data_IF_196269023575
#
_entry.id   IF_196269023575
#
_cell.length_a   1.000
_cell.length_b   1.000
_cell.length_c   1.000
_cell.angle_alpha   90.00
_cell.angle_beta   90.00
_cell.angle_gamma   90.00
#
_symmetry.space_group_name_H-M   'P 1'
#
loop_
_entity.id
_entity.type
_entity.pdbx_description
1 polymer ?
#
# COMPACT_ATOMS: atom_id res chain seq x y z
N UNK A 1 -8.62 21.93 30.91
CA UNK A 1 -9.59 21.15 30.24
C UNK A 1 -10.15 22.46 29.53
N UNK A 2 -10.05 22.34 28.29
CA UNK A 2 -10.39 23.03 27.19
C UNK A 2 -10.20 22.25 25.68
N UNK A 3 -11.32 21.60 25.50
CA UNK A 3 -11.46 20.55 24.23
C UNK A 3 -11.78 21.96 22.94
N UNK A 4 -10.43 21.99 22.36
CA UNK A 4 -11.03 22.59 21.20
C UNK A 4 -9.70 21.73 20.03
N UNK A 5 -10.42 20.46 19.37
CA UNK A 5 -10.38 19.54 18.68
C UNK A 5 -10.12 20.89 17.43
N UNK A 6 -8.59 21.25 17.20
CA UNK A 6 -8.27 22.26 15.60
C UNK A 6 -8.65 21.32 14.70
N UNK A 7 -9.86 21.24 13.94
CA UNK A 7 -10.41 20.94 12.84
C UNK A 7 -8.57 20.84 11.85
N UNK A 8 -7.85 20.28 11.75
CA UNK A 8 -7.07 20.29 9.94
C UNK A 8 -8.16 20.65 8.92
N UNK A 9 -8.37 21.47 8.51
CA UNK A 9 -8.53 22.39 7.03
C UNK A 9 -7.32 22.29 6.26
N UNK A 10 -7.85 21.74 4.84
CA UNK A 10 -6.63 21.44 3.97
C UNK A 10 -5.29 20.23 4.37
N UNK A 11 -5.67 19.62 5.25
CA UNK A 11 -4.55 18.83 5.53
C UNK A 11 -3.69 18.64 4.63
N UNK A 12 -2.38 19.43 4.92
CA UNK A 12 -1.22 18.68 3.92
C UNK A 12 0.18 18.20 4.95
N UNK A 13 0.80 16.95 4.34
CA UNK A 13 1.56 16.09 4.56
C UNK A 13 3.15 16.23 3.79
N UNK A 14 3.97 16.78 4.93
CA UNK A 14 5.49 17.17 4.25
C UNK A 14 6.17 15.80 4.28
N UNK A 15 7.34 16.05 3.91
CA UNK A 15 7.96 14.45 3.13
C UNK A 15 8.21 13.37 4.35
N UNK A 16 8.62 14.39 5.76
CA UNK A 16 8.50 13.37 7.18
C UNK A 16 7.79 12.37 7.48
N UNK A 17 6.40 12.87 6.71
CA UNK A 17 4.82 11.66 6.84
C UNK A 17 4.16 13.24 8.18
N UNK A 18 4.93 13.74 8.82
CA UNK A 18 4.00 15.23 9.73
C UNK A 18 3.13 15.48 8.94
N UNK A 19 1.52 15.99 9.19
CA UNK A 19 0.23 16.81 8.52
C UNK A 19 -0.06 17.89 9.29
N UNK A 20 0.09 18.86 8.71
CA UNK A 20 -0.43 20.03 9.34
C UNK A 20 -1.63 20.50 8.55
N UNK A 21 -1.88 21.87 8.42
CA UNK A 21 -2.99 22.60 8.06
C UNK A 21 -2.08 23.16 7.30
N UNK A 22 -2.74 23.53 5.92
CA UNK A 22 -2.01 24.06 5.25
C UNK A 22 -1.01 25.62 5.69
N UNK A 23 -2.28 26.60 5.96
CA UNK A 23 -1.83 27.77 6.42
C UNK A 23 -0.99 27.79 7.59
N UNK A 24 -0.76 26.15 7.97
CA UNK A 24 -0.15 26.36 10.25
C UNK A 24 1.54 26.67 9.28
N UNK A 25 1.03 25.49 7.92
CA UNK A 25 2.94 25.19 8.17
C UNK A 25 3.48 26.11 6.95
N UNK A 26 2.91 26.89 6.23
CA UNK A 26 2.81 27.97 5.32
C UNK A 26 3.68 29.00 6.64
N UNK A 27 2.88 29.70 7.29
CA UNK A 27 2.43 30.52 8.39
C UNK A 27 3.84 30.01 9.19
N UNK A 28 4.33 28.83 9.47
CA UNK A 28 5.51 28.59 10.40
C UNK A 28 6.89 28.66 9.65
N UNK A 29 6.81 28.54 8.30
CA UNK A 29 7.66 28.85 7.19
C UNK A 29 8.32 30.02 7.17
N UNK A 30 7.19 30.89 6.99
CA UNK A 30 7.21 32.56 6.71
C UNK A 30 7.49 33.20 8.02
N UNK A 31 7.41 32.76 9.30
CA UNK A 31 7.90 32.84 10.78
C UNK A 31 9.53 32.66 10.86
N UNK A 32 10.03 32.15 10.46
CA UNK A 32 11.26 31.83 10.60
C UNK A 32 11.99 33.20 9.79
N UNK A 33 13.02 33.83 10.65
CA UNK A 33 13.93 34.51 10.17
C UNK A 33 14.98 33.69 9.60
N UNK A 34 15.12 32.62 9.46
CA UNK A 34 16.43 31.93 9.26
C UNK A 34 16.29 31.60 7.49
N UNK A 35 17.94 32.07 6.91
CA UNK A 35 17.91 31.73 5.39
C UNK A 35 17.67 30.57 5.19
N UNK A 36 16.58 30.35 4.07
CA UNK A 36 16.43 29.31 3.69
C UNK A 36 16.53 27.80 4.12
N UNK A 37 15.98 27.52 5.12
CA UNK A 37 15.72 26.10 5.84
C UNK A 37 14.52 26.15 6.27
N UNK A 38 13.62 25.63 5.57
CA UNK A 38 12.60 25.17 6.26
C UNK A 38 12.87 23.75 6.67
N UNK A 39 12.03 23.63 8.05
CA UNK A 39 11.87 22.30 9.24
C UNK A 39 10.77 22.08 9.58
N UNK A 40 10.45 20.79 9.64
CA UNK A 40 9.14 20.37 10.46
C UNK A 40 9.16 20.59 11.51
N UNK A 41 8.28 21.39 12.30
CA UNK A 41 7.30 21.84 13.39
C UNK A 41 7.63 20.56 15.11
N UNK A 42 7.58 19.63 14.38
CA UNK A 42 7.35 18.24 15.36
C UNK A 42 8.95 17.91 15.11
N UNK A 43 9.42 17.10 14.42
CA UNK A 43 10.67 16.39 14.25
C UNK A 43 11.76 16.95 13.94
N UNK A 44 11.21 18.41 13.49
CA UNK A 44 12.88 19.51 13.34
C UNK A 44 13.96 18.95 12.25
N UNK A 45 13.20 17.96 11.36
CA UNK A 45 14.09 17.80 9.83
C UNK A 45 13.81 18.96 8.91
N UNK A 46 14.87 19.01 8.43
CA UNK A 46 15.50 20.25 7.60
C UNK A 46 14.93 19.95 6.34
N UNK A 47 14.60 20.80 5.15
CA UNK A 47 14.42 20.61 3.56
C UNK A 47 14.91 21.83 3.05
N UNK A 48 15.85 21.54 2.18
CA UNK A 48 16.22 22.79 1.19
C UNK A 48 16.76 21.82 0.06
N UNK A 49 15.75 22.39 -1.53
CA UNK A 49 14.37 23.48 -1.03
C UNK A 49 13.75 23.04 -0.22
N UNK A 50 12.87 24.12 -0.66
CA UNK A 50 11.17 24.29 0.11
C UNK A 50 10.36 22.89 -0.45
N UNK A 51 10.21 22.00 0.14
CA UNK A 51 9.11 21.13 -0.13
C UNK A 51 8.04 22.03 -0.61
N UNK A 52 7.61 21.29 -1.96
CA UNK A 52 5.51 21.51 -2.66
C UNK A 52 5.06 21.02 -1.62
N UNK A 53 4.03 22.11 -1.21
CA UNK A 53 2.82 21.61 -0.70
C UNK A 53 1.69 21.26 -1.18
N UNK A 54 1.15 20.11 -1.07
CA UNK A 54 -0.32 20.00 -1.66
C UNK A 54 -1.27 19.52 -1.00
N UNK A 55 -2.58 19.71 -1.09
CA UNK A 55 -3.85 18.93 0.14
C UNK A 55 -3.41 17.44 -0.19
N UNK A 56 -3.46 16.60 1.25
CA UNK A 56 -3.75 14.98 1.12
C UNK A 56 -5.02 15.56 1.00
N UNK A 57 -5.62 14.82 -0.04
CA UNK A 57 -7.07 14.35 0.19
C UNK A 57 -7.38 13.18 0.85
N UNK A 58 -6.74 12.48 0.81
CA UNK A 58 -7.61 11.32 2.13
C UNK A 58 -7.57 11.78 3.17
N UNK A 59 -6.82 12.35 3.87
CA UNK A 59 -6.74 13.56 5.15
C UNK A 59 -7.97 14.47 5.53
N UNK A 60 -7.92 14.59 4.26
CA UNK A 60 -9.04 15.98 3.57
C UNK A 60 -10.65 15.41 3.93
N UNK A 61 -10.41 14.44 3.56
CA UNK A 61 -12.04 13.29 3.52
C UNK A 61 -12.17 12.31 4.21
N UNK A 62 -11.46 12.10 5.37
CA UNK A 62 -12.05 11.63 6.71
C UNK A 62 -12.26 12.72 7.37
N UNK A 63 -11.27 14.09 7.88
CA UNK A 63 -11.86 15.41 8.17
C UNK A 63 -13.27 15.66 8.05
N UNK A 64 -13.50 15.27 6.69
CA UNK A 64 -14.70 16.11 5.93
C UNK A 64 -16.14 14.96 6.53
N UNK A 65 -15.68 13.57 6.69
CA UNK A 65 -16.15 12.86 7.24
C UNK A 65 -16.56 12.71 8.53
N UNK A 66 -15.63 12.73 9.19
CA UNK A 66 -16.06 13.06 10.71
C UNK A 66 -17.10 14.20 11.08
N UNK A 67 -16.55 15.54 10.22
CA UNK A 67 -17.78 16.70 10.61
C UNK A 67 -19.14 16.35 10.00
N UNK A 68 -18.80 15.58 8.85
CA UNK A 68 -20.41 15.50 8.09
C UNK A 68 -20.99 14.78 9.55
N UNK A 69 -20.85 13.57 10.28
CA UNK A 69 -20.97 12.48 11.21
C UNK A 69 -21.37 13.44 12.64
N UNK A 70 -20.89 14.68 12.85
CA UNK A 70 -20.42 15.11 14.12
C UNK A 70 -21.91 16.33 13.64
N UNK A 71 -22.02 16.38 12.53
CA UNK A 71 -22.61 17.96 12.25
C UNK A 71 -24.89 17.64 12.27
N UNK A 72 -24.51 16.44 12.10
CA UNK A 72 -25.77 15.35 11.98
C UNK A 72 -26.83 15.43 13.88
N UNK A 73 -26.32 16.15 15.12
CA UNK A 73 -26.44 15.78 16.20
C UNK A 73 -27.22 17.51 16.71
N UNK A 74 -26.62 18.25 15.85
CA UNK A 74 -26.59 19.71 16.37
C UNK A 74 -27.67 20.79 15.77
N UNK A 75 -28.73 20.41 14.21
CA UNK A 75 -29.34 21.16 13.93
C UNK A 75 -30.62 20.94 13.33
N UNK A 76 -31.53 20.89 14.56
CA UNK A 76 -33.22 20.87 13.91
C UNK A 76 -33.82 21.65 15.59
N UNK A 77 -33.79 22.89 15.79
CA UNK A 77 -34.93 23.56 16.46
C UNK A 77 -36.01 23.81 15.27
N UNK A 78 -36.77 23.00 16.06
CA UNK A 78 -38.57 23.02 15.18
C UNK A 78 -38.81 24.63 14.62
N UNK A 79 -38.90 25.06 13.82
CA UNK A 79 -39.24 26.13 13.29
C UNK A 79 -40.69 26.64 13.90
N UNK A 80 -40.46 27.70 15.23
CA UNK A 80 -41.61 27.90 15.65
C UNK A 80 -42.68 28.66 15.64
N UNK A 81 -44.01 27.68 15.54
CA UNK A 81 -45.03 28.45 14.76
C UNK A 81 -45.89 28.75 15.68
N UNK A 82 -46.41 30.26 15.37
CA UNK A 82 -46.87 31.55 15.76
C UNK A 82 -48.48 31.36 15.88
N UNK A 83 -48.78 31.68 17.12
CA UNK A 83 -50.79 31.41 17.48
C UNK A 83 -50.91 32.27 16.29
N UNK A 84 -52.34 32.04 15.71
CA UNK A 84 -52.68 32.69 14.83
C UNK A 84 -53.59 33.90 15.29
N UNK A 85 -54.55 33.50 16.60
CA UNK A 85 -55.63 34.48 17.23
C UNK A 85 -55.24 35.33 17.99
N UNK A 86 -53.58 35.32 18.34
CA UNK A 86 -53.04 36.91 19.00
C UNK A 86 -52.83 38.07 18.27
N UNK A 87 -53.64 39.08 18.67
CA UNK A 87 -53.71 40.09 17.58
C UNK A 87 -52.49 41.26 17.86
N UNK A 88 -51.90 41.33 19.34
CA UNK A 88 -50.66 42.18 19.14
C UNK A 88 -49.53 41.59 19.43
N UNK A 89 -49.17 40.60 20.41
CA UNK A 89 -48.08 39.79 20.01
C UNK A 89 -48.11 38.19 19.58
N UNK A 90 -48.38 37.86 18.60
CA UNK A 90 -48.46 36.42 18.84
C UNK A 90 -46.91 35.40 19.31
N UNK A 91 -47.74 34.98 20.06
CA UNK A 91 -47.20 34.23 21.12
C UNK A 91 -46.85 32.74 20.38
N UNK A 92 -45.98 31.68 20.64
CA UNK A 92 -45.53 30.51 19.87
C UNK A 92 -46.66 29.49 20.66
N UNK A 93 -47.06 28.74 19.21
CA UNK A 93 -48.32 28.16 19.42
C UNK A 93 -47.78 26.59 19.92
N UNK A 94 -48.33 26.27 20.45
CA UNK A 94 -47.90 24.65 21.64
C UNK A 94 -49.47 23.69 20.66
N UNK A 95 -50.47 24.04 20.68
CA UNK A 95 -50.91 23.32 19.28
C UNK A 95 -51.58 23.78 18.46
N UNK A 96 -52.47 22.92 17.37
CA UNK A 96 -53.35 23.15 16.39
C UNK A 96 -54.50 22.60 15.98
N UNK A 97 -55.13 23.25 15.62
CA UNK A 97 -57.21 22.53 15.38
C UNK A 97 -56.96 21.99 14.02
N UNK A 98 -56.47 20.90 13.39
CA UNK A 98 -57.17 20.60 11.92
C UNK A 98 -58.26 21.18 11.07
N UNK A 99 -59.62 21.06 12.20
CA UNK A 99 -60.32 21.51 12.05
C UNK A 99 -60.75 22.81 11.38
N UNK A 100 -60.27 24.12 12.44
CA UNK A 100 -60.18 25.25 12.44
C UNK A 100 -58.95 25.83 11.12
N UNK A 101 -58.09 24.85 11.15
CA UNK A 101 -56.90 25.08 10.72
C UNK A 101 -56.18 26.06 10.50
N UNK A 102 -56.12 26.42 12.24
CA UNK A 102 -55.39 27.54 13.10
C UNK A 102 -54.16 27.36 14.14
N UNK A 103 -53.34 27.27 14.61
CA UNK A 103 -52.65 27.46 15.52
C UNK A 103 -52.57 28.24 16.94
N UNK A 104 -52.60 27.56 18.19
CA UNK A 104 -52.93 28.22 19.11
C UNK A 104 -51.82 28.33 20.55
N UNK A 105 -51.53 29.38 20.73
CA UNK A 105 -50.87 29.50 22.10
C UNK A 105 -51.35 29.17 23.31
N UNK A 106 -50.74 28.63 24.47
CA UNK A 106 -51.52 27.57 25.57
C UNK A 106 -52.73 28.53 26.01
N UNK A 107 -52.63 29.68 26.05
CA UNK A 107 -54.42 30.49 26.20
C UNK A 107 -55.30 30.28 25.64
N UNK A 108 -54.85 30.43 24.27
CA UNK A 108 -55.85 30.10 23.45
C UNK A 108 -56.27 28.82 23.31
N UNK A 109 -55.83 27.80 23.09
CA UNK A 109 -55.36 26.61 23.05
C UNK A 109 -56.40 25.96 24.32
N UNK A 110 -56.66 26.67 25.48
CA UNK A 110 -56.98 26.04 26.34
C UNK A 110 -58.71 26.97 26.53
N UNK A 111 -58.90 28.19 26.09
CA UNK A 111 -60.52 28.64 25.40
C UNK A 111 -60.98 27.72 24.38
N UNK A 112 -60.24 27.38 23.68
CA UNK A 112 -60.11 26.63 22.32
C UNK A 112 -60.91 25.50 23.03
N UNK A 113 -60.14 24.59 23.42
CA UNK A 113 -61.12 22.98 23.97
C UNK A 113 -62.29 23.26 25.32
N UNK A 114 -62.34 24.30 26.22
CA UNK A 114 -63.54 24.38 26.39
C UNK A 114 -64.74 25.39 25.84
N UNK A 115 -64.56 25.46 25.04
CA UNK A 115 -65.43 26.00 23.73
C UNK A 115 -66.15 25.09 23.18
N UNK A 116 -65.20 23.61 22.61
CA UNK A 116 -65.54 22.66 21.86
C UNK A 116 -65.75 20.97 22.38
N UNK A 117 -66.09 21.38 23.49
CA UNK A 117 -66.22 20.18 24.35
C UNK A 117 -66.60 18.90 24.01
N UNK A 118 -65.24 17.89 23.02
CA UNK A 118 -65.07 16.67 22.90
C UNK A 118 -65.48 16.17 21.65
N UNK A 119 -66.08 16.87 20.68
CA UNK A 119 -66.56 15.82 19.38
C UNK A 119 -65.46 15.90 17.92
N UNK A 120 -65.41 17.28 17.57
CA UNK A 120 -64.48 18.09 16.38
C UNK A 120 -63.48 18.09 16.31
N UNK A 121 -63.21 19.47 17.34
CA UNK A 121 -62.56 20.06 17.31
C UNK A 121 -60.38 19.65 17.87
N UNK A 122 -60.32 18.56 17.98
CA UNK A 122 -59.34 17.79 18.55
C UNK A 122 -57.94 18.73 18.49
N UNK A 123 -57.62 19.35 19.20
CA UNK A 123 -56.18 19.92 19.12
C UNK A 123 -55.25 18.98 19.47
N UNK A 124 -53.81 18.88 18.47
CA UNK A 124 -52.96 18.24 18.55
C UNK A 124 -51.56 19.04 18.51
N UNK A 125 -50.55 19.07 19.14
CA UNK A 125 -49.08 19.36 19.00
C UNK A 125 -49.05 20.52 17.89
N UNK A 126 -48.52 21.59 17.82
CA UNK A 126 -48.17 22.62 16.94
C UNK A 126 -47.51 21.84 15.81
N UNK A 127 -48.38 22.24 14.87
CA UNK A 127 -47.58 21.75 12.91
C UNK A 127 -47.16 22.80 12.24
N UNK A 128 -46.29 22.93 12.04
CA UNK A 128 -45.87 24.03 10.87
C UNK A 128 -46.20 23.55 8.96
N UNK A 129 -46.90 24.21 8.46
CA UNK A 129 -47.35 23.84 7.56
C UNK A 129 -48.46 22.84 7.31
N UNK A 130 -49.85 23.56 8.82
CA UNK A 130 -51.29 22.97 8.50
C UNK A 130 -52.43 22.10 7.26
N UNK A 131 -51.76 22.85 6.52
CA UNK A 131 -52.95 22.96 4.97
C UNK A 131 -52.05 21.89 3.94
N UNK A 132 -50.69 21.36 4.72
CA UNK A 132 -50.19 20.21 4.13
C UNK A 132 -50.55 18.52 4.91
N UNK A 133 -51.62 19.35 5.86
CA UNK A 133 -51.99 17.46 6.80
C UNK A 133 -53.44 17.48 6.16
N UNK A 134 -54.30 18.42 5.39
CA UNK A 134 -55.13 18.53 4.80
C UNK A 134 -55.15 18.26 3.49
N UNK A 135 -57.06 17.30 3.27
CA UNK A 135 -56.96 17.16 2.25
C UNK A 135 -57.60 18.37 1.20
N UNK A 136 -56.07 18.77 0.11
CA UNK A 136 -56.41 19.87 -0.97
C UNK A 136 -57.88 20.25 -1.21
N UNK A 137 -58.66 18.86 -1.64
CA UNK A 137 -60.05 18.45 -2.38
C UNK A 137 -61.36 19.08 -1.34
N UNK A 138 -61.40 18.49 -0.50
CA UNK A 138 -62.41 18.37 0.56
C UNK A 138 -62.24 18.97 2.29
N UNK A 139 -60.50 19.93 2.37
CA UNK A 139 -60.66 19.94 3.23
C UNK A 139 -60.64 19.50 4.56
N UNK A 140 -60.39 18.69 4.85
CA UNK A 140 -60.42 17.51 5.53
C UNK A 140 -59.39 17.14 6.02
N UNK A 141 -59.11 16.45 7.23
CA UNK A 141 -57.65 15.66 7.84
C UNK A 141 -57.28 14.53 6.83
N UNK A 142 -55.79 14.49 6.52
CA UNK A 142 -55.67 13.39 6.25
C UNK A 142 -55.45 12.30 6.76
N UNK A 143 -56.15 11.29 7.00
CA UNK A 143 -56.07 10.05 8.10
C UNK A 143 -55.77 8.63 7.74
N UNK A 144 -55.78 8.55 6.44
CA UNK A 144 -55.84 6.93 5.61
C UNK A 144 -54.99 7.51 4.56
N UNK A 145 -54.15 6.08 4.37
CA UNK A 145 -52.97 6.33 2.79
C UNK A 145 -53.76 4.95 2.18
N UNK A 146 -53.58 5.72 0.75
CA UNK A 146 -54.13 4.49 0.23
C UNK A 146 -52.80 3.88 -0.66
N UNK A 147 -52.41 2.94 -0.81
CA UNK A 147 -51.50 2.05 -1.25
C UNK A 147 -51.38 1.78 -2.91
N UNK A 148 -52.88 1.53 -3.06
CA UNK A 148 -52.78 1.70 -4.63
C UNK A 148 -52.28 2.79 -5.14
N UNK A 149 -52.49 3.98 -4.71
CA UNK A 149 -52.24 5.40 -5.74
C UNK A 149 -51.15 6.09 -5.11
N UNK A 150 -49.99 5.33 -3.64
CA UNK A 150 -49.20 5.64 -2.60
C UNK A 150 -49.69 7.00 -2.46
N UNK A 151 -50.60 7.43 -1.64
CA UNK A 151 -51.00 9.15 -1.02
C UNK A 151 -51.71 9.09 -0.03
N UNK A 152 -51.51 10.04 0.79
CA UNK A 152 -52.29 9.83 2.01
C UNK A 152 -53.75 11.01 1.54
N UNK A 153 -54.60 10.45 1.74
CA UNK A 153 -56.30 10.68 1.60
C UNK A 153 -57.00 11.43 2.56
N UNK A 154 -58.05 11.89 2.60
CA UNK A 154 -59.22 11.53 3.48
C UNK A 154 -59.89 10.79 3.21
N UNK A 155 -61.13 10.88 4.17
CA UNK A 155 -62.49 9.87 4.22
C UNK A 155 -63.49 9.97 3.02
N UNK A 156 -63.13 11.44 2.70
CA UNK A 156 -64.64 11.53 0.83
C UNK A 156 -63.54 10.97 -0.25
N UNK A 157 -62.38 11.33 0.18
CA UNK A 157 -61.66 10.88 -1.07
C UNK A 157 -61.39 9.55 -1.25
N UNK A 158 -61.67 8.49 -0.27
CA UNK A 158 -61.79 7.08 -0.50
C UNK A 158 -62.99 6.67 -0.90
N UNK A 159 -64.00 7.58 -0.62
CA UNK A 159 -65.27 6.82 -0.63
C UNK A 159 -65.46 7.36 -2.40
N UNK A 160 -65.03 8.51 -2.60
CA UNK A 160 -65.56 9.28 -4.18
C UNK A 160 -64.41 9.11 -4.94
N UNK A 161 -62.95 8.94 -4.69
CA UNK A 161 -62.38 8.79 -5.79
C UNK A 161 -61.40 7.53 -5.88
N UNK A 162 -60.94 7.17 -4.83
CA UNK A 162 -60.58 6.03 -4.56
C UNK A 162 -61.21 5.01 -4.07
N UNK A 163 -62.08 4.45 -4.70
CA UNK A 163 -63.34 3.66 -4.32
C UNK A 163 -63.00 2.30 -4.63
N UNK A 164 -62.40 1.54 -3.95
CA UNK A 164 -61.95 0.13 -4.05
C UNK A 164 -60.65 -0.24 -3.98
N UNK A 165 -59.99 0.65 -3.74
CA UNK A 165 -58.64 0.95 -3.27
C UNK A 165 -58.32 0.38 -2.02
N UNK A 166 -56.90 -0.18 -2.11
CA UNK A 166 -56.62 -0.55 -0.51
C UNK A 166 -56.10 0.93 0.37
N UNK A 167 -56.79 1.04 1.12
CA UNK A 167 -56.93 2.25 2.29
C UNK A 167 -57.21 2.05 3.27
N UNK A 168 -55.95 2.33 4.26
CA UNK A 168 -55.19 1.78 5.34
C UNK A 168 -55.11 3.16 6.54
N UNK A 169 -54.81 3.00 7.46
CA UNK A 169 -54.59 3.62 8.51
C UNK A 169 -53.54 4.31 8.28
N UNK A 170 -53.48 5.69 7.95
CA UNK A 170 -51.79 6.25 7.88
C UNK A 170 -50.75 6.04 8.96
N UNK A 171 -51.69 6.17 10.03
CA UNK A 171 -50.60 5.55 11.24
C UNK A 171 -50.03 4.33 11.39
N UNK A 172 -50.96 2.96 11.05
CA UNK A 172 -50.80 1.74 10.52
C UNK A 172 -49.59 1.52 9.37
N UNK A 173 -50.32 2.62 8.19
CA UNK A 173 -49.33 2.67 7.05
C UNK A 173 -47.70 3.04 7.86
N UNK A 174 -47.79 3.99 8.13
CA UNK A 174 -46.28 4.86 8.72
C UNK A 174 -45.63 3.99 9.72
N UNK A 175 -46.01 2.89 10.42
CA UNK A 175 -45.52 1.83 11.62
C UNK A 175 -44.76 0.84 10.68
N UNK A 176 -45.84 0.29 9.36
CA UNK A 176 -45.42 -0.95 8.93
C UNK A 176 -43.97 -0.40 7.47
N UNK A 177 -44.12 0.87 6.95
CA UNK A 177 -43.21 1.25 6.24
C UNK A 177 -41.90 1.79 7.12
N UNK A 178 -42.17 2.21 8.39
CA UNK A 178 -41.08 2.10 8.99
C UNK A 178 -39.95 0.95 9.38
N UNK A 179 -40.91 0.05 10.02
CA UNK A 179 -40.06 -1.29 10.19
C UNK A 179 -39.86 -2.24 9.04
N UNK A 180 -40.44 -2.07 7.79
CA UNK A 180 -39.67 -2.43 6.67
C UNK A 180 -38.85 -2.07 6.26
N UNK A 181 -38.47 -0.41 6.62
CA UNK A 181 -37.11 0.28 6.28
C UNK A 181 -36.10 -0.22 7.22
N UNK A 182 -36.36 -0.29 8.47
CA UNK A 182 -35.28 -0.59 9.22
C UNK A 182 -34.62 -2.09 9.28
N UNK A 183 -35.80 -2.74 8.84
CA UNK A 183 -35.10 -4.27 8.53
C UNK A 183 -34.36 -4.35 7.56
N UNK A 184 -34.82 -3.53 6.12
CA UNK A 184 -34.13 -3.42 5.03
C UNK A 184 -32.52 -2.86 5.25
N UNK A 185 -33.17 -1.84 5.64
CA UNK A 185 -31.52 -0.97 6.37
C UNK A 185 -30.47 -2.07 7.17
N UNK A 186 -31.16 -2.95 8.17
CA UNK A 186 -30.22 -3.74 8.70
C UNK A 186 -29.77 -5.02 8.20
N UNK A 187 -30.71 -5.30 7.30
CA UNK A 187 -30.09 -6.48 6.55
C UNK A 187 -29.28 -5.88 5.20
N UNK A 188 -29.22 -4.76 4.88
CA UNK A 188 -28.26 -3.88 3.69
C UNK A 188 -26.56 -3.77 4.68
N UNK A 189 -27.08 -3.07 5.78
CA UNK A 189 -25.39 -3.42 6.36
C UNK A 189 -24.82 -4.55 6.70
N UNK A 190 -26.12 -5.43 7.14
CA UNK A 190 -25.29 -6.84 7.50
C UNK A 190 -24.40 -7.45 6.34
N UNK A 191 -25.30 -7.61 5.04
CA UNK A 191 -24.91 -7.96 3.77
C UNK A 191 -23.11 -7.16 3.90
N UNK A 192 -23.17 -5.77 3.70
CA UNK A 192 -21.74 -4.70 3.63
C UNK A 192 -20.75 -5.22 4.48
N UNK A 193 -21.27 -5.82 5.95
CA UNK A 193 -20.31 -5.91 6.83
C UNK A 193 -19.31 -7.64 6.65
N UNK A 194 -20.79 -8.44 5.93
CA UNK A 194 -20.21 -9.90 5.42
C UNK A 194 -19.35 -9.68 4.10
N UNK A 195 -19.65 -8.55 3.50
CA UNK A 195 -18.90 -8.36 2.07
C UNK A 195 -17.38 -7.87 2.31
N UNK A 196 -17.32 -6.63 3.60
CA UNK A 196 -16.27 -6.08 4.18
C UNK A 196 -15.10 -7.09 4.92
N UNK A 197 -15.86 -8.34 5.31
CA UNK A 197 -14.89 -9.63 5.69
C UNK A 197 -14.41 -10.51 4.95
N UNK A 198 -15.13 -10.68 3.73
CA UNK A 198 -14.34 -11.66 2.79
C UNK A 198 -13.47 -10.67 2.34
N UNK A 199 -13.52 -9.10 1.84
CA UNK A 199 -12.59 -8.50 0.98
C UNK A 199 -11.44 -8.24 2.57
N UNK A 200 -11.49 -8.44 3.79
CA UNK A 200 -10.66 -7.92 4.29
C UNK A 200 -9.42 -9.68 4.38
N UNK A 201 -10.31 -10.69 4.16
CA UNK A 201 -9.94 -12.22 4.29
C UNK A 201 -8.75 -12.23 2.77
N UNK A 202 -9.76 -11.34 1.23
CA UNK A 202 -8.89 -11.25 0.24
C UNK A 202 -7.54 -10.60 0.29
N UNK A 203 -7.61 -9.54 0.82
CA UNK A 203 -6.58 -8.78 1.05
C UNK A 203 -5.72 -9.04 1.88
N UNK A 204 -5.36 -9.91 3.38
CA UNK A 204 -4.76 -10.43 3.75
C UNK A 204 -3.81 -11.44 2.94
N UNK A 205 -4.81 -12.49 2.31
CA UNK A 205 -4.57 -14.13 1.43
C UNK A 205 -3.81 -12.96 0.51
N UNK A 206 -3.73 -11.86 -0.51
CA UNK A 206 -2.97 -11.38 -1.06
C UNK A 206 -1.11 -11.08 -0.71
N UNK A 207 -1.81 -9.90 0.30
CA UNK A 207 -0.50 -9.52 1.00
C UNK A 207 0.19 -10.76 1.60
N UNK A 208 -0.24 -11.55 2.44
CA UNK A 208 0.53 -13.05 2.91
C UNK A 208 1.37 -14.23 1.53
N UNK A 209 0.66 -13.96 0.48
CA UNK A 209 1.00 -14.34 -0.95
C UNK A 209 1.98 -14.29 -1.13
N UNK A 210 1.89 -12.99 -1.74
CA UNK A 210 2.97 -11.89 -2.19
C UNK A 210 4.07 -11.82 -1.17
N UNK A 211 3.90 -12.12 0.28
CA UNK A 211 5.51 -12.10 1.15
C UNK A 211 6.08 -13.26 0.61
N UNK A 212 5.23 -14.16 1.01
CA UNK A 212 6.25 -15.81 0.94
C UNK A 212 6.47 -15.75 -0.39
N UNK A 213 6.27 -15.11 -1.44
CA UNK A 213 6.56 -15.28 -2.91
C UNK A 213 8.00 -14.82 -2.67
N UNK A 214 8.25 -13.35 -2.22
CA UNK A 214 9.31 -12.94 -1.64
C UNK A 214 10.19 -13.54 -0.96
N UNK A 215 10.02 -13.85 0.26
CA UNK A 215 10.86 -14.75 0.82
C UNK A 215 11.55 -16.21 0.37
N UNK A 216 10.82 -16.67 -0.58
CA UNK A 216 11.08 -17.38 -1.22
C UNK A 216 12.29 -17.08 -2.15
N UNK A 217 12.00 -16.41 -3.19
CA UNK A 217 12.53 -15.54 -3.98
C UNK A 217 14.27 -15.28 -3.48
N UNK A 218 14.15 -14.58 -1.97
CA UNK A 218 14.92 -14.18 -1.08
C UNK A 218 15.89 -15.54 -0.47
N UNK A 219 15.83 -16.69 -0.48
CA UNK A 219 15.99 -18.08 -0.02
C UNK A 219 17.06 -18.50 -1.27
N UNK A 220 16.31 -18.56 -2.28
CA UNK A 220 16.70 -18.80 -3.59
C UNK A 220 18.35 -18.24 -3.73
N UNK A 221 17.93 -16.42 -3.98
CA UNK A 221 18.96 -16.05 -4.34
C UNK A 221 20.39 -16.10 -3.11
N UNK A 222 19.61 -16.29 -2.03
CA UNK A 222 21.16 -16.23 -1.04
C UNK A 222 21.75 -17.38 -0.96
N UNK A 223 20.80 -18.92 -1.36
CA UNK A 223 21.50 -20.12 -1.96
C UNK A 223 22.82 -19.64 -3.32
N UNK A 224 22.23 -19.09 -4.12
CA UNK A 224 23.19 -19.00 -5.34
C UNK A 224 24.33 -17.98 -4.88
N UNK A 225 23.84 -16.62 -4.17
CA UNK A 225 25.28 -15.95 -3.47
C UNK A 225 26.29 -17.00 -2.72
N UNK A 226 25.56 -17.60 -1.68
CA UNK A 226 26.39 -19.09 -0.80
C UNK A 226 27.15 -19.50 -1.89
N UNK A 227 26.71 -20.15 -3.06
CA UNK A 227 27.59 -21.00 -4.21
C UNK A 227 28.82 -20.49 -5.14
N UNK A 228 28.71 -18.97 -5.09
CA UNK A 228 29.06 -18.27 -6.10
C UNK A 228 30.54 -17.77 -4.83
N UNK A 229 30.06 -17.36 -3.73
CA UNK A 229 31.43 -17.51 -2.77
C UNK A 229 32.29 -19.03 -2.58
N UNK A 230 31.28 -19.91 -2.41
CA UNK A 230 32.59 -21.53 -1.98
C UNK A 230 32.83 -21.51 -3.23
N UNK A 231 32.32 -21.15 -4.69
CA UNK A 231 33.44 -21.65 -6.01
C UNK A 231 34.53 -20.14 -6.01
N UNK A 232 34.41 -18.90 -5.43
CA UNK A 232 34.98 -18.06 -5.66
C UNK A 232 36.45 -18.66 -4.70
N UNK A 233 36.08 -18.82 -3.32
CA UNK A 233 37.48 -19.72 -2.29
C UNK A 233 37.52 -20.86 -2.95
N UNK A 234 37.48 -21.82 -3.83
CA UNK A 234 38.32 -23.03 -4.14
C UNK A 234 38.99 -22.77 -4.78
N UNK A 235 38.37 -21.81 -6.02
CA UNK A 235 39.43 -21.42 -6.79
C UNK A 235 41.07 -20.34 -6.40
N UNK A 236 40.32 -19.26 -5.45
CA UNK A 236 41.26 -19.02 -4.30
C UNK A 236 42.10 -20.28 -3.81
N UNK A 237 42.01 -21.13 -3.32
CA UNK A 237 42.54 -22.26 -2.43
C UNK A 237 43.53 -23.19 -3.33
N UNK A 238 42.74 -23.33 -4.72
CA UNK A 238 43.76 -24.05 -5.33
C UNK A 238 45.14 -23.05 -6.03
N UNK A 239 44.51 -22.47 -6.28
CA UNK A 239 45.59 -21.15 -6.48
C UNK A 239 47.06 -20.87 -5.72
N UNK A 240 46.76 -21.12 -3.87
CA UNK A 240 47.72 -20.92 -2.89
C UNK A 240 48.29 -22.68 -2.66
N UNK A 241 47.63 -23.51 -3.17
CA UNK A 241 48.08 -24.76 -3.13
C UNK A 241 49.52 -24.92 -4.22
N UNK A 242 49.31 -24.17 -5.17
CA UNK A 242 50.21 -24.42 -6.50
C UNK A 242 51.22 -23.66 -5.84
N UNK A 243 50.61 -22.17 -5.63
CA UNK A 243 51.80 -21.31 -4.83
C UNK A 243 52.84 -21.77 -3.81
N UNK A 244 52.24 -22.95 -3.02
CA UNK A 244 52.72 -23.04 -2.08
C UNK A 244 54.00 -24.71 -2.77
N UNK A 245 53.33 -25.27 -3.49
CA UNK A 245 54.21 -26.22 -3.74
C UNK A 245 55.76 -25.70 -4.78
N UNK A 246 54.97 -24.55 -5.30
CA UNK A 246 55.80 -24.03 -6.32
C UNK A 246 57.50 -23.49 -5.35
N UNK A 247 56.91 -22.38 -4.31
CA UNK A 247 57.79 -22.00 -3.03
C UNK A 247 58.35 -23.14 -2.39
N UNK A 248 57.58 -24.61 -2.11
CA UNK A 248 58.69 -25.69 -1.50
C UNK A 248 59.66 -25.88 -2.25
N UNK A 249 59.41 -26.04 -3.13
CA UNK A 249 60.78 -26.60 -4.67
C UNK A 249 61.70 -25.55 -4.47
N UNK A 250 61.41 -24.09 -4.54
CA UNK A 250 62.45 -23.03 -4.38
C UNK A 250 63.19 -23.90 -3.19
N UNK A 251 62.58 -23.56 -1.80
CA UNK A 251 63.13 -23.84 -0.66
C UNK A 251 64.23 -24.69 -0.68
N UNK A 252 63.68 -25.85 -0.69
CA UNK A 252 64.98 -26.83 -1.14
C UNK A 252 65.87 -26.89 -1.88
N UNK A 253 65.97 -26.23 -2.83
CA UNK A 253 66.84 -25.88 -3.87
C UNK A 253 67.76 -24.56 -3.18
N UNK A 254 67.17 -23.72 -2.61
CA UNK A 254 68.15 -23.18 -1.78
C UNK A 254 68.67 -23.22 -0.64
N UNK A 255 67.99 -24.29 0.24
CA UNK A 255 69.10 -25.23 0.88
C UNK A 255 69.95 -26.21 0.71
N UNK A 256 69.69 -26.93 -0.31
CA UNK A 256 70.92 -27.19 -0.96
C UNK A 256 72.09 -26.46 -1.64
N UNK A 257 71.71 -24.99 -1.98
CA UNK A 257 72.67 -23.81 -2.25
C UNK A 257 73.61 -23.60 -0.52
N UNK A 258 72.88 -23.43 0.15
CA UNK A 258 73.36 -22.78 1.19
C UNK A 258 74.14 -23.92 1.66
N UNK A 259 73.80 -25.51 2.24
CA UNK A 259 74.76 -26.35 2.26
C UNK A 259 76.16 -26.69 1.52
N UNK A 260 76.12 -26.47 0.23
CA UNK A 260 77.59 -26.62 -0.66
C UNK A 260 77.82 -25.47 -0.48
N UNK A 261 77.68 -24.44 -0.04
CA UNK A 261 78.48 -23.06 0.19
C UNK A 261 79.21 -23.04 2.14
N UNK A 262 78.48 -23.65 2.94
CA UNK A 262 79.14 -24.06 3.57
C UNK A 262 80.11 -25.20 3.84
N UNK A 263 79.86 -26.01 2.96
CA UNK A 263 80.95 -26.81 2.79
C UNK A 263 82.52 -26.31 1.65
N UNK A 264 81.90 -25.38 1.13
CA UNK A 264 83.10 -24.84 0.14
C UNK A 264 83.48 -24.02 1.19
N UNK A 265 83.09 -23.50 2.37
CA UNK A 265 83.68 -22.92 3.00
C UNK A 265 84.41 -23.03 4.33
N UNK A 266 84.12 -24.26 4.30
CA UNK A 266 85.16 -25.15 5.41
C UNK A 266 86.52 -26.01 4.37
N UNK A 267 86.08 -25.93 3.46
CA UNK A 267 87.41 -26.33 2.46
C UNK A 267 88.40 -25.21 2.62
N UNK A 268 87.68 -24.00 1.86
CA UNK A 268 88.34 -22.70 2.01
C UNK A 268 89.34 -22.55 3.08
N UNK A 269 88.74 -22.75 4.67
CA UNK A 269 88.52 -22.43 5.83
C UNK A 269 90.54 -23.18 6.29
N UNK A 270 90.26 -24.70 5.20
CA UNK A 270 91.04 -25.96 5.91
C UNK A 270 92.26 -25.52 4.81
N UNK A 271 92.21 -25.00 3.55
CA UNK A 271 92.77 -24.54 2.48
C UNK A 271 93.93 -23.32 3.14
N UNK A 272 92.93 -22.42 3.57
CA UNK A 272 93.94 -21.54 4.21
C UNK A 272 94.77 -21.75 5.93
N UNK A 273 94.22 -22.70 6.78
CA UNK A 273 95.00 -23.18 7.34
C UNK A 273 96.19 -24.17 7.39
N UNK A 274 96.37 -24.93 6.17
CA UNK A 274 97.47 -25.55 5.84
C UNK A 274 98.40 -25.21 4.72
N UNK A 275 98.41 -23.44 4.47
CA UNK A 275 98.93 -23.03 2.93
C UNK A 275 99.66 -22.45 4.02
N UNK A 276 99.42 -22.22 5.59
CA UNK A 276 100.41 -21.37 5.83
C UNK A 276 101.48 -21.94 6.93
N UNK A 277 101.25 -23.59 7.02
CA UNK A 277 102.49 -24.68 7.74
C UNK A 277 103.79 -24.63 6.51
N UNK A 278 104.85 -25.04 7.17
CA UNK A 278 105.93 -24.95 6.68
C UNK A 278 106.24 -26.63 6.37
N UNK A 279 105.44 -27.34 6.57
CA UNK A 279 105.16 -28.96 6.30
C UNK A 279 105.07 -29.25 4.59
N UNK A 280 105.60 -28.70 3.93
CA UNK A 280 105.26 -29.00 2.04
C UNK A 280 104.87 -30.66 1.97
N UNK A 281 105.53 -31.93 2.74
CA UNK A 281 104.69 -33.14 2.32
C UNK A 281 103.22 -33.08 3.37
N UNK A 282 103.15 -32.66 3.93
CA UNK A 282 101.57 -32.55 4.79
C UNK A 282 100.97 -31.86 4.02
N UNK A 283 100.76 -31.18 3.41
CA UNK A 283 100.13 -29.75 2.33
C UNK A 283 100.25 -30.89 0.98
N UNK A 284 100.34 -31.46 0.47
CA UNK A 284 100.71 -31.73 -0.41
C UNK A 284 99.65 -33.17 -0.17
N UNK A 285 99.80 -33.87 0.62
CA UNK A 285 98.84 -34.92 1.11
C UNK A 285 97.06 -34.46 1.58
N UNK A 286 97.31 -33.82 2.35
CA UNK A 286 96.03 -32.68 2.69
C UNK A 286 95.21 -32.28 1.31
N UNK A 287 96.40 -31.33 0.59
CA UNK A 287 95.68 -31.28 -1.05
C UNK A 287 94.70 -32.10 -1.64
N UNK A 288 95.37 -33.47 -1.66
CA UNK A 288 94.40 -34.07 -2.28
C UNK A 288 93.07 -34.33 -2.13
N UNK A 289 92.83 -34.26 -0.88
CA UNK A 289 91.81 -34.66 -0.07
C UNK A 289 90.79 -33.05 -0.39
N UNK A 290 91.21 -32.05 -0.75
CA UNK A 290 90.29 -30.78 -1.11
C UNK A 290 89.49 -31.11 -2.05
N UNK A 291 88.02 -30.55 -1.95
CA UNK A 291 87.40 -30.88 -3.37
C UNK A 291 86.76 -29.57 -3.28
N UNK A 292 86.51 -28.84 -4.82
CA UNK A 292 85.80 -27.33 -5.13
C UNK A 292 84.74 -27.64 -6.26
N UNK A 293 84.04 -28.11 -6.21
CA UNK A 293 83.08 -28.56 -7.39
C UNK A 293 82.35 -27.23 -8.06
N UNK A 294 82.42 -27.01 -9.01
CA UNK A 294 82.22 -26.04 -9.94
C UNK A 294 80.59 -26.58 -10.77
N UNK A 295 79.20 -27.29 -10.11
CA UNK A 295 78.28 -27.67 -10.55
C UNK A 295 77.35 -25.95 -10.55
N UNK A 296 77.29 -25.92 -12.11
CA UNK A 296 75.83 -25.18 -12.22
C UNK A 296 74.59 -25.55 -11.17
N UNK A 297 73.51 -24.77 -10.67
CA UNK A 297 72.70 -25.19 -10.15
C UNK A 297 71.45 -24.88 -11.28
N UNK A 298 70.64 -25.54 -11.23
CA UNK A 298 69.32 -25.44 -12.27
C UNK A 298 68.24 -24.25 -11.64
N UNK A 299 67.71 -23.19 -12.17
CA UNK A 299 67.06 -22.65 -12.05
C UNK A 299 65.66 -23.19 -12.17
N UNK A 300 64.73 -23.59 -11.42
CA UNK A 300 63.02 -23.94 -11.55
C UNK A 300 62.59 -22.90 -12.67
N UNK A 301 61.99 -23.50 -13.21
CA UNK A 301 61.02 -22.25 -14.49
C UNK A 301 59.90 -21.87 -13.75
N UNK A 302 60.24 -20.99 -12.88
CA UNK A 302 58.92 -19.82 -12.42
C UNK A 302 58.41 -18.99 -13.51
N UNK A 303 59.10 -18.85 -14.17
CA UNK A 303 58.12 -17.78 -15.17
C UNK A 303 57.09 -18.21 -15.58
N UNK A 304 56.94 -19.22 -16.43
CA UNK A 304 56.44 -20.38 -17.23
C UNK A 304 55.07 -20.49 -16.57
N UNK A 305 54.93 -20.92 -15.18
CA UNK A 305 53.86 -21.62 -14.48
C UNK A 305 52.79 -20.50 -14.11
N UNK A 306 53.44 -19.68 -13.34
CA UNK A 306 52.75 -18.17 -12.84
C UNK A 306 52.41 -17.83 -13.58
N UNK A 307 52.73 -17.67 -14.66
CA UNK A 307 52.33 -16.48 -16.00
C UNK A 307 51.37 -17.35 -16.77
N UNK A 308 51.34 -18.59 -16.93
CA UNK A 308 50.53 -19.60 -17.37
C UNK A 308 49.06 -19.55 -16.84
N UNK A 309 49.00 -19.60 -15.42
CA UNK A 309 48.19 -19.73 -14.36
C UNK A 309 47.47 -18.39 -14.55
N UNK A 310 48.12 -17.17 -14.58
CA UNK A 310 47.47 -15.69 -14.43
C UNK A 310 46.93 -16.00 -15.96
N UNK A 311 47.41 -15.54 -16.98
CA UNK A 311 46.78 -15.79 -18.13
C UNK A 311 45.84 -16.62 -18.74
N UNK A 312 45.59 -17.82 -17.93
CA UNK A 312 44.29 -19.39 -18.12
C UNK A 312 43.32 -18.63 -17.40
N UNK A 313 43.49 -17.67 -15.71
CA UNK A 313 42.28 -17.52 -14.99
C UNK A 313 42.13 -15.97 -15.99
N UNK A 314 42.97 -15.26 -16.12
CA UNK A 314 42.58 -13.88 -16.92
C UNK A 314 41.75 -14.34 -18.20
N UNK A 315 41.75 -15.92 -18.77
CA UNK A 315 40.94 -15.47 -19.76
C UNK A 315 39.71 -16.29 -19.61
N UNK A 316 39.35 -17.09 -18.02
CA UNK A 316 38.27 -17.86 -18.13
C UNK A 316 37.18 -17.42 -17.23
N UNK A 317 37.97 -15.76 -16.56
CA UNK A 317 36.99 -15.42 -15.63
C UNK A 317 35.99 -14.28 -16.18
N UNK A 318 36.55 -13.93 -17.30
CA UNK A 318 35.48 -13.21 -17.60
C UNK A 318 34.03 -13.75 -18.57
N UNK A 319 34.94 -14.92 -18.71
CA UNK A 319 33.70 -15.58 -19.61
C UNK A 319 32.63 -16.67 -19.02
N UNK A 320 33.24 -16.92 -17.39
CA UNK A 320 32.22 -17.51 -16.59
C UNK A 320 31.14 -15.81 -16.06
N UNK A 321 31.91 -14.40 -16.27
CA UNK A 321 31.26 -13.57 -15.86
C UNK A 321 30.17 -13.32 -16.71
N UNK A 322 30.40 -13.11 -17.87
CA UNK A 322 29.36 -13.20 -19.34
C UNK A 322 28.06 -14.08 -18.96
N UNK A 323 28.60 -15.44 -19.01
CA UNK A 323 27.87 -16.36 -18.76
C UNK A 323 26.97 -16.55 -17.41
N UNK A 324 27.12 -15.99 -16.59
CA UNK A 324 26.73 -15.76 -15.36
C UNK A 324 25.53 -14.38 -15.81
N UNK A 325 26.38 -13.53 -16.12
CA UNK A 325 25.52 -11.91 -16.27
C UNK A 325 23.95 -12.31 -16.95
N UNK A 326 24.13 -13.08 -18.46
CA UNK A 326 23.27 -13.10 -19.15
C UNK A 326 22.52 -14.21 -18.77
N UNK A 327 22.45 -15.07 -18.07
CA UNK A 327 21.70 -15.96 -17.41
C UNK A 327 20.63 -15.70 -16.33
N UNK A 328 21.13 -14.94 -15.72
CA UNK A 328 20.61 -14.02 -14.98
C UNK A 328 19.79 -12.81 -15.34
N UNK A 329 20.41 -11.97 -16.57
CA UNK A 329 19.04 -11.12 -17.24
C UNK A 329 18.00 -11.81 -17.78
N UNK A 330 18.14 -12.90 -18.51
CA UNK A 330 17.12 -14.39 -18.94
C UNK A 330 16.03 -14.02 -18.45
N UNK A 331 16.91 -15.09 -16.98
CA UNK A 331 15.76 -15.55 -16.18
C UNK A 331 14.71 -14.79 -15.11
N UNK A 332 15.57 -13.31 -15.13
CA UNK A 332 15.12 -11.93 -14.41
C UNK A 332 13.51 -11.65 -15.49
N UNK A 333 13.85 -11.41 -16.40
CA UNK A 333 12.89 -11.07 -18.05
C UNK A 333 12.20 -12.04 -18.00
N UNK A 334 12.22 -13.58 -17.66
CA UNK A 334 11.13 -14.52 -18.19
C UNK A 334 10.57 -14.37 -16.32
N UNK A 335 11.18 -14.01 -15.31
CA UNK A 335 10.06 -13.74 -13.89
C UNK A 335 9.20 -12.59 -14.18
N UNK A 336 9.93 -11.29 -14.68
CA UNK A 336 9.25 -10.02 -14.74
C UNK A 336 7.90 -10.31 -15.56
N UNK A 337 7.97 -11.24 -17.01
CA UNK A 337 7.38 -11.23 -17.96
C UNK A 337 5.70 -11.75 -17.13
N UNK A 338 6.43 -13.02 -16.36
CA UNK A 338 4.94 -13.91 -15.74
C UNK A 338 4.52 -13.41 -14.87
N UNK A 339 5.45 -12.43 -13.87
CA UNK A 339 4.65 -11.52 -12.75
C UNK A 339 3.81 -10.47 -13.32
N UNK A 340 4.13 -9.68 -14.44
CA UNK A 340 3.21 -8.92 -15.39
C UNK A 340 1.97 -8.89 -16.19
N UNK A 341 1.87 -10.63 -16.69
CA UNK A 341 1.22 -11.33 -17.39
C UNK A 341 0.15 -11.76 -16.31
N UNK A 342 0.05 -11.70 -15.06
CA UNK A 342 -1.45 -11.96 -13.95
C UNK A 342 -1.87 -11.17 -14.01
N UNK A 343 -1.88 -9.36 -14.62
CA UNK A 343 -2.81 -8.57 -14.45
C UNK A 343 -4.15 -8.90 -14.84
N UNK A 344 -4.81 -9.37 -13.89
CA UNK A 344 -6.33 -9.14 -14.24
C UNK A 344 -7.45 -9.85 -14.79
N UNK A 345 -8.25 -10.71 -14.12
CA UNK A 345 -9.73 -11.08 -15.04
C UNK A 345 -10.64 -9.85 -14.42
N UNK A 346 -10.59 -9.23 -15.85
CA UNK A 346 -11.36 -8.21 -15.44
C UNK A 346 -12.91 -8.97 -15.10
N UNK A 347 -13.48 -8.22 -14.29
CA UNK A 347 -14.75 -8.17 -13.62
C UNK A 347 -15.75 -7.77 -14.79
N UNK A 348 -15.86 -9.17 -15.85
CA UNK A 348 -17.37 -9.51 -16.19
C UNK A 348 -18.08 -9.22 -15.39
N UNK A 349 -18.78 -8.49 -15.61
CA UNK A 349 -19.89 -7.80 -14.98
C UNK A 349 -20.84 -9.11 -14.57
N UNK A 350 -21.51 -9.88 -14.03
CA UNK A 350 -22.86 -10.31 -13.48
C UNK A 350 -23.98 -9.24 -14.37
N UNK A 351 -24.55 -10.32 -15.32
CA UNK A 351 -25.38 -10.03 -16.35
C UNK A 351 -25.90 -11.60 -16.83
N UNK A 352 -27.47 -11.60 -17.17
CA UNK A 352 -28.28 -12.24 -17.98
C UNK A 352 -27.53 -14.04 -17.65
N UNK A 353 -28.57 -14.66 -16.56
CA UNK A 353 -29.30 -15.57 -17.06
C UNK A 353 -30.72 -15.32 -17.38
N UNK A 354 -31.25 -15.28 -18.41
CA UNK A 354 -32.22 -15.64 -19.07
C UNK A 354 -32.38 -16.05 -20.25
N UNK A 355 -33.10 -17.27 -20.68
CA UNK A 355 -33.38 -17.97 -22.03
C UNK A 355 -33.21 -17.43 -23.45
N UNK A 356 -32.80 -17.88 -24.22
CA UNK A 356 -33.35 -19.40 -24.91
C UNK A 356 -32.39 -19.33 -26.36
N UNK A 357 -32.24 -20.77 -26.82
CA UNK A 357 -31.95 -21.19 -28.08
C UNK A 357 -32.37 -20.73 -29.40
N UNK A 358 -31.68 -20.28 -30.55
CA UNK A 358 -31.93 -20.44 -31.79
C UNK A 358 -30.35 -20.33 -32.20
N UNK A 359 -30.55 -21.11 -33.70
CA UNK A 359 -29.58 -21.86 -34.18
C UNK A 359 -29.03 -20.70 -35.36
N UNK A 360 -27.96 -20.93 -35.90
CA UNK A 360 -26.75 -20.32 -36.65
C UNK A 360 -27.26 -18.90 -37.83
N UNK A 361 -25.99 -18.51 -37.79
CA UNK A 361 -25.35 -17.74 -39.24
C UNK A 361 -23.90 -17.82 -38.85
N UNK A 362 -22.99 -18.05 -39.89
CA UNK A 362 -21.82 -17.20 -39.07
C UNK A 362 -21.34 -15.83 -40.15
N UNK A 363 -21.31 -14.71 -39.48
CA UNK A 363 -20.90 -13.20 -40.03
C UNK A 363 -19.92 -13.22 -40.67
N UNK A 364 -19.83 -13.39 -42.36
CA UNK A 364 -18.49 -12.88 -42.48
C UNK A 364 -17.52 -11.41 -42.33
N UNK A 365 -16.11 -11.72 -41.94
CA UNK A 365 -15.39 -10.16 -41.60
C UNK A 365 -15.33 -10.11 -42.73
N UNK A 366 -14.94 -8.46 -42.96
CA UNK A 366 -14.85 -7.15 -44.23
C UNK A 366 -13.50 -7.88 -44.24
N UNK A 367 -13.03 -7.71 -45.88
CA UNK A 367 -11.08 -7.97 -46.36
C UNK A 367 -10.82 -6.89 -45.94
N UNK A 368 -9.54 -6.96 -45.52
CA UNK A 368 -9.05 -5.80 -44.80
C UNK A 368 -7.40 -5.55 -46.08
N UNK A 369 -7.36 -6.17 -46.88
CA UNK A 369 -5.86 -5.96 -47.74
C UNK A 369 -6.93 -5.82 -49.07
N UNK A 370 -5.81 -5.36 -50.14
CA UNK A 370 -5.97 -5.25 -51.65
C UNK A 370 -6.16 -6.61 -52.11
N UNK A 371 -5.16 -7.61 -51.51
CA UNK A 371 -5.64 -9.01 -51.93
C UNK A 371 -6.91 -9.77 -51.46
N UNK A 372 -7.78 -9.58 -51.01
CA UNK A 372 -8.89 -10.58 -50.38
C UNK A 372 -9.77 -10.33 -51.80
N UNK A 373 -9.46 -8.99 -52.68
CA UNK A 373 -10.52 -8.54 -53.90
C UNK A 373 -10.34 -9.61 -55.10
N UNK A 374 -9.35 -10.78 -55.09
CA UNK A 374 -8.80 -11.34 -56.44
C UNK A 374 -8.87 -12.36 -57.05
N UNK A 375 -9.73 -12.95 -55.59
CA UNK A 375 -10.34 -14.36 -55.89
C UNK A 375 -11.57 -14.90 -55.38
#
# INVERSE_FOLDING_TARGET
>A
MSDNIQVLRDPVTIPCGHSYCLDCIEDYWNRAKQKGQYSCPQCRQVFNPRPLLSRNTVLGEVVETFLKSGARQLSSKPEEVACSVCTVRRKIAVKSCLVCSESYCAAHSRVHEERFHGKAHRLVPAVDQLKEKLCQHHDKPLRLYCRTDQQSVCSQCVRERHKGHDAVSLVDERDTQQKNLQEASLKSVQKLKDTEKELRYVVRYIKHSTDAAVEESERVFSRLIRSIEKQSSEVKEVLRVQERAAVSQAEELLEKIQREILELRRAGAELERISQTEDHTGFLQKCKSLNFPTKTVEMPSTDALQYMMYKTLRGALPNLKYSLDETLEREFNRISDKVMSLKEPSNKSVSEKTKAKDTEIPYNSEPKTRADFLH
#
